data_IF_581121654191
#
_entry.id   IF_581121654191
#
_cell.length_a   1.000
_cell.length_b   1.000
_cell.length_c   1.000
_cell.angle_alpha   90.00
_cell.angle_beta   90.00
_cell.angle_gamma   90.00
#
_symmetry.space_group_name_H-M   'P 1'
#
loop_
_entity.id
_entity.type
_entity.pdbx_description
1 polymer ?
#
# COMPACT_ATOMS: atom_id res chain seq x y z
N UNK A 1 8.48 -5.08 5.72
CA UNK A 1 9.15 -5.08 4.84
C UNK A 1 9.19 -6.65 4.07
N UNK A 2 9.85 -7.58 5.72
CA UNK A 2 10.78 -8.96 5.59
C UNK A 2 9.49 -9.51 4.58
N UNK A 3 8.21 -9.89 5.36
CA UNK A 3 6.93 -10.44 5.33
C UNK A 3 6.46 -9.83 3.67
N UNK A 4 6.95 -8.51 3.37
CA UNK A 4 6.21 -8.20 2.12
C UNK A 4 7.03 -8.54 0.44
N UNK A 5 8.43 -8.31 1.13
CA UNK A 5 9.51 -8.73 -0.10
C UNK A 5 9.17 -10.37 -0.20
N UNK A 6 9.13 -11.38 0.79
CA UNK A 6 8.93 -12.83 0.68
C UNK A 6 7.98 -12.94 -0.03
N UNK A 7 6.27 -12.10 -0.41
CA UNK A 7 5.49 -12.09 -0.69
C UNK A 7 5.43 -12.16 -2.29
N UNK A 8 6.39 -10.95 -2.31
CA UNK A 8 6.55 -10.44 -3.99
C UNK A 8 7.48 -11.17 -4.42
N UNK A 9 8.55 -11.75 -3.32
CA UNK A 9 9.10 -12.74 -4.50
C UNK A 9 8.71 -14.11 -4.98
N UNK A 10 7.83 -14.64 -4.31
CA UNK A 10 7.15 -15.76 -4.49
C UNK A 10 6.07 -15.46 -5.66
N UNK A 11 5.09 -14.65 -5.54
CA UNK A 11 3.89 -14.19 -5.87
C UNK A 11 4.23 -13.16 -7.19
N UNK A 12 5.05 -12.67 -7.07
CA UNK A 12 5.22 -11.37 -8.14
C UNK A 12 4.36 -10.77 -8.20
N UNK A 13 3.59 -10.21 -6.80
CA UNK A 13 2.46 -9.59 -6.85
C UNK A 13 2.98 -8.14 -5.78
N UNK A 14 2.94 -7.13 -6.04
CA UNK A 14 2.60 -5.93 -5.21
C UNK A 14 2.37 -5.88 -3.98
N UNK A 15 2.21 -5.97 -2.58
CA UNK A 15 1.12 -5.91 -1.99
C UNK A 15 2.23 -4.53 -0.77
N UNK A 16 0.99 -3.86 -0.19
CA UNK A 16 1.11 -2.34 0.15
C UNK A 16 0.77 -2.70 1.18
N UNK A 17 1.26 -2.41 2.50
CA UNK A 17 0.78 -2.82 3.73
C UNK A 17 -0.39 -1.81 4.41
N UNK A 18 -1.14 -1.32 3.95
CA UNK A 18 -1.83 -0.15 3.85
C UNK A 18 -2.90 0.16 5.40
N UNK A 19 -3.31 -0.94 5.58
CA UNK A 19 -4.45 -1.18 6.81
C UNK A 19 -3.60 -0.68 7.89
N UNK A 20 -2.64 -1.28 8.37
CA UNK A 20 -1.50 -1.90 9.61
C UNK A 20 -0.85 -0.60 9.62
N UNK A 21 -0.53 0.45 8.40
CA UNK A 21 0.18 1.62 8.68
C UNK A 21 -0.97 2.38 9.34
N UNK A 22 -2.14 2.51 8.60
CA UNK A 22 -3.26 3.61 8.62
C UNK A 22 -3.53 3.32 10.19
N UNK A 23 -3.46 2.57 11.06
CA UNK A 23 -4.12 2.43 12.22
C UNK A 23 -2.74 2.93 13.14
N UNK A 24 -1.61 2.47 12.99
CA UNK A 24 -0.67 2.71 13.44
C UNK A 24 -0.55 3.96 13.66
N UNK A 25 -0.69 5.03 12.67
CA UNK A 25 -0.64 6.36 11.97
C UNK A 25 -1.78 7.11 12.97
N UNK A 26 -2.27 6.78 12.97
CA UNK A 26 -4.12 6.81 13.39
C UNK A 26 -3.59 7.04 15.55
N UNK A 27 -2.97 5.98 15.58
CA UNK A 27 -2.34 6.05 16.78
C UNK A 27 -1.64 7.47 17.46
N UNK A 28 -0.29 7.13 16.61
CA UNK A 28 0.83 8.12 16.69
C UNK A 28 0.34 9.59 16.53
N UNK A 29 -0.78 9.62 15.80
CA UNK A 29 -0.76 11.78 15.03
C UNK A 29 -2.39 11.63 15.32
N UNK A 30 -3.07 11.24 16.87
CA UNK A 30 -4.15 11.80 16.44
C UNK A 30 -4.91 13.16 16.05
N UNK A 31 -5.93 13.37 15.93
CA UNK A 31 -6.59 14.49 15.42
C UNK A 31 -5.86 15.25 14.26
N UNK A 32 -4.67 14.89 13.54
CA UNK A 32 -3.80 15.75 12.61
C UNK A 32 -4.17 15.24 11.22
N UNK A 33 -4.71 15.45 10.37
CA UNK A 33 -4.68 15.04 8.94
C UNK A 33 -3.30 14.84 8.23
N UNK A 34 -2.61 16.03 8.34
CA UNK A 34 -1.55 16.11 7.68
C UNK A 34 -0.31 15.36 8.10
N UNK A 35 -0.53 15.28 9.43
CA UNK A 35 0.69 14.43 10.06
C UNK A 35 0.15 12.95 10.12
N UNK A 36 -0.64 12.14 9.95
CA UNK A 36 -1.22 11.31 9.31
C UNK A 36 -0.88 10.96 7.81
N UNK A 37 -1.55 12.15 6.61
CA UNK A 37 -0.66 12.02 5.44
C UNK A 37 0.64 11.78 5.29
N UNK A 38 1.77 12.16 5.61
CA UNK A 38 2.55 12.63 5.93
C UNK A 38 3.51 11.13 6.42
N UNK A 39 2.87 10.18 7.18
CA UNK A 39 3.29 9.30 7.80
C UNK A 39 2.98 8.38 7.10
N UNK A 40 1.76 7.81 6.50
CA UNK A 40 1.18 7.34 5.35
C UNK A 40 2.03 7.21 4.36
N UNK A 41 2.27 8.07 3.69
CA UNK A 41 3.06 8.79 2.77
C UNK A 41 4.66 8.40 2.32
N UNK A 42 5.20 8.62 3.55
CA UNK A 42 6.40 8.19 3.58
C UNK A 42 6.61 6.74 4.34
N UNK A 43 6.05 5.96 4.37
CA UNK A 43 6.08 4.48 4.71
C UNK A 43 5.63 3.98 3.99
N UNK A 44 4.79 4.01 2.73
CA UNK A 44 4.26 3.46 1.40
C UNK A 44 5.22 3.35 0.31
N UNK A 45 5.94 5.36 0.43
CA UNK A 45 6.83 5.23 -0.78
C UNK A 45 8.17 4.96 -0.22
N UNK A 46 8.30 4.61 0.70
CA UNK A 46 9.77 3.84 1.45
C UNK A 46 9.23 2.48 0.98
N UNK A 47 8.50 2.09 0.79
CA UNK A 47 7.94 0.51 1.04
C UNK A 47 8.44 0.14 -0.89
N UNK A 48 8.03 0.99 -1.28
CA UNK A 48 7.62 0.96 -2.73
C UNK A 48 9.07 0.97 -3.15
N UNK A 49 10.01 2.12 -2.87
CA UNK A 49 10.99 2.38 -3.54
C UNK A 49 12.16 0.95 -3.49
N UNK A 50 12.05 0.48 -2.13
CA UNK A 50 13.17 -0.64 -1.84
C UNK A 50 12.64 -1.88 -2.37
N UNK A 51 11.26 -2.42 -2.89
CA UNK A 51 10.68 -2.96 -3.77
C UNK A 51 11.41 -3.27 -4.87
N UNK A 52 11.52 -1.68 -5.35
CA UNK A 52 11.66 -1.60 -6.76
C UNK A 52 13.12 -1.88 -6.78
N UNK A 53 14.21 -1.30 -5.77
CA UNK A 53 15.47 -1.31 -5.85
C UNK A 53 15.83 -2.73 -5.75
N UNK A 54 15.53 -3.55 -4.92
CA UNK A 54 15.69 -5.09 -4.82
C UNK A 54 15.43 -6.09 -6.03
N UNK A 55 14.20 -5.50 -7.00
CA UNK A 55 14.01 -6.33 -8.14
C UNK A 55 14.88 -5.39 -9.03
N UNK A 56 15.51 -4.03 -9.21
CA UNK A 56 16.94 -3.55 -10.24
C UNK A 56 18.12 -4.44 -9.21
N UNK A 57 18.57 -4.83 -8.13
CA UNK A 57 19.19 -5.28 -7.71
C UNK A 57 19.67 -6.88 -8.13
N UNK A 58 18.34 -7.45 -8.15
CA UNK A 58 18.17 -8.83 -8.82
C UNK A 58 18.73 -8.53 -10.20
N UNK A 59 17.88 -7.91 -11.33
CA UNK A 59 18.56 -7.65 -12.61
C UNK A 59 19.99 -7.25 -12.78
N UNK A 60 20.48 -6.32 -12.15
CA UNK A 60 21.75 -5.93 -11.96
C UNK A 60 22.77 -7.05 -11.55
N UNK A 61 22.71 -8.19 -10.86
CA UNK A 61 23.18 -9.25 -11.08
C UNK A 61 23.25 -10.01 -11.53
N UNK A 62 22.06 -10.50 -12.36
CA UNK A 62 21.98 -11.41 -13.90
C UNK A 62 23.04 -10.44 -14.76
N UNK A 63 22.87 -9.37 -15.27
CA UNK A 63 23.88 -8.76 -15.86
C UNK A 63 25.61 -8.73 -15.50
N UNK A 64 26.02 -8.79 -14.36
CA UNK A 64 27.32 -8.75 -13.82
C UNK A 64 27.67 -7.97 -13.06
N UNK A 65 26.48 -6.68 -13.81
CA UNK A 65 27.20 -5.10 -12.94
C UNK A 65 27.59 -5.24 -11.29
N UNK A 66 28.88 -4.82 -11.06
CA UNK A 66 29.02 -5.09 -9.61
C UNK A 66 27.76 -3.94 -8.81
N UNK A 67 27.81 -4.17 -7.65
CA UNK A 67 26.89 -3.71 -6.64
C UNK A 67 26.67 -2.39 -6.16
N UNK A 68 28.50 -1.88 -5.95
CA UNK A 68 28.09 -0.71 -5.45
C UNK A 68 27.96 0.61 -6.57
N UNK A 69 28.09 0.12 -7.82
CA UNK A 69 27.78 0.95 -9.29
C UNK A 69 25.90 1.12 -9.48
N UNK A 70 25.70 0.29 -9.33
CA UNK A 70 24.11 -0.03 -9.33
C UNK A 70 23.62 0.40 -8.35
N UNK A 71 23.71 0.23 -7.32
CA UNK A 71 23.50 1.16 -6.21
C UNK A 71 23.42 3.10 -6.29
N UNK A 72 24.53 3.42 -6.31
CA UNK A 72 25.52 4.22 -6.80
C UNK A 72 24.26 5.11 -7.51
N UNK A 73 23.68 4.40 -9.21
CA UNK A 73 22.99 4.74 -10.14
C UNK A 73 21.37 4.80 -9.43
N UNK A 74 21.54 4.29 -8.91
CA UNK A 74 19.70 3.69 -8.27
C UNK A 74 19.23 4.95 -7.28
N UNK A 75 20.61 5.36 -6.74
CA UNK A 75 20.44 6.74 -5.40
C UNK A 75 20.09 8.23 -6.26
N UNK A 76 21.03 8.49 -7.67
CA UNK A 76 20.83 9.33 -8.82
C UNK A 76 19.65 9.26 -9.04
N UNK A 77 19.44 7.91 -9.64
CA UNK A 77 17.62 7.75 -10.05
C UNK A 77 16.72 8.63 -9.39
N UNK A 78 16.64 8.03 -7.94
CA UNK A 78 15.71 8.46 -7.45
C UNK A 78 15.44 10.04 -6.89
N UNK A 79 16.91 10.52 -6.86
CA UNK A 79 16.68 12.00 -6.71
C UNK A 79 16.40 12.69 -8.20
N UNK A 80 16.73 12.24 -9.03
CA UNK A 80 16.01 13.16 -10.34
C UNK A 80 14.93 12.74 -10.42
N UNK A 81 14.32 11.57 -10.25
CA UNK A 81 12.69 11.42 -10.34
C UNK A 81 11.61 11.72 -9.08
N UNK A 82 12.19 12.16 -8.05
CA UNK A 82 11.06 13.02 -7.33
C UNK A 82 11.31 14.22 -7.40
N UNK A 83 12.13 15.07 -8.08
CA UNK A 83 12.11 16.47 -8.67
C UNK A 83 11.32 16.27 -9.84
N UNK A 84 11.50 15.41 -10.96
CA UNK A 84 10.49 15.82 -11.93
C UNK A 84 9.27 15.44 -11.29
N UNK A 85 8.61 14.52 -10.70
CA UNK A 85 7.56 14.29 -9.93
C UNK A 85 7.04 15.39 -9.74
N UNK A 86 7.17 16.06 -8.59
CA UNK A 86 7.52 17.33 -7.99
C UNK A 86 7.22 18.62 -9.09
N UNK A 87 7.86 18.83 -10.20
CA UNK A 87 7.88 20.16 -11.23
C UNK A 87 6.98 19.26 -12.07
N UNK A 88 6.49 18.50 -12.55
CA UNK A 88 5.23 18.18 -13.24
C UNK A 88 3.95 18.31 -12.62
N UNK A 89 3.70 17.88 -11.08
CA UNK A 89 3.16 18.26 -10.37
C UNK A 89 2.08 19.93 -10.13
N UNK A 90 3.54 20.20 -9.76
CA UNK A 90 3.18 21.81 -9.56
C UNK A 90 2.88 22.55 -11.23
N UNK A 91 3.32 21.78 -12.23
CA UNK A 91 2.70 22.55 -13.22
C UNK A 91 1.76 22.04 -13.57
N UNK A 92 1.03 20.82 -13.47
CA UNK A 92 -0.27 20.75 -13.74
C UNK A 92 -1.52 21.64 -13.18
N UNK A 93 -1.23 21.63 -11.47
CA UNK A 93 -1.38 22.84 -10.88
C UNK A 93 -1.83 23.83 -11.19
N UNK A 94 -0.52 24.29 -11.97
CA UNK A 94 -1.13 25.88 -12.18
C UNK A 94 -1.37 26.10 -13.52
N UNK A 95 -1.67 25.25 -14.66
CA UNK A 95 -1.67 25.15 -16.18
C UNK A 95 -3.44 24.60 -16.45
N UNK A 96 -3.40 24.07 -15.32
CA UNK A 96 -4.46 23.59 -15.72
C UNK A 96 -6.21 23.73 -14.85
N UNK A 97 -6.74 25.17 -15.66
CA UNK A 97 -7.79 25.55 -14.89
C UNK A 97 -8.95 24.40 -14.24
N UNK A 98 -9.64 24.05 -13.49
CA UNK A 98 -9.97 23.78 -12.96
C UNK A 98 -10.02 21.98 -12.85
N UNK A 99 -8.98 21.57 -11.98
CA UNK A 99 -8.27 20.36 -12.05
C UNK A 99 -8.58 20.44 -10.58
N UNK A 100 -9.41 18.57 -10.52
CA UNK A 100 -9.73 18.04 -9.39
C UNK A 100 -11.37 18.49 -8.99
N UNK A 101 -11.95 19.49 -9.84
CA UNK A 101 -13.51 20.08 -9.16
C UNK A 101 -14.98 19.13 -10.29
N UNK A 102 -15.93 18.96 -10.01
CA UNK A 102 -16.55 18.31 -10.13
C UNK A 102 -17.28 18.97 -12.05
N UNK A 103 -16.51 20.21 -12.25
CA UNK A 103 -16.60 20.57 -13.31
C UNK A 103 -16.66 19.78 -14.69
N UNK A 104 -14.71 19.20 -14.38
CA UNK A 104 -14.37 18.46 -15.17
C UNK A 104 -13.58 17.19 -14.98
N UNK A 105 -14.81 16.98 -15.97
CA UNK A 105 -14.93 14.95 -15.98
C UNK A 105 -13.70 13.89 -15.91
N UNK A 106 -12.90 14.88 -17.32
CA UNK A 106 -11.56 13.89 -17.59
C UNK A 106 -10.37 14.30 -16.28
N UNK A 107 -10.45 15.82 -15.83
CA UNK A 107 -9.59 15.74 -14.99
C UNK A 107 -9.79 15.87 -13.17
N UNK A 108 -10.44 14.54 -13.18
CA UNK A 108 -11.41 14.21 -11.54
C UNK A 108 -10.05 13.33 -11.12
N UNK A 109 -9.98 13.89 -9.36
CA UNK A 109 -8.50 13.22 -8.67
C UNK A 109 -9.00 12.51 -8.05
N UNK A 110 -10.04 11.60 -8.39
CA UNK A 110 -10.16 10.24 -7.60
C UNK A 110 -9.70 9.73 -6.12
N UNK A 111 -8.35 9.40 -6.84
CA UNK A 111 -7.08 8.78 -6.16
C UNK A 111 -6.96 9.99 -4.83
N UNK A 112 -6.85 11.01 -5.16
CA UNK A 112 -6.40 12.32 -3.95
C UNK A 112 -7.94 12.44 -3.46
N UNK A 113 -8.86 12.23 -3.64
CA UNK A 113 -10.18 12.79 -2.95
C UNK A 113 -9.74 11.31 -2.13
N UNK A 114 -9.88 9.94 -2.23
CA UNK A 114 -9.95 8.74 -1.91
C UNK A 114 -9.18 8.79 -0.65
N UNK A 115 -7.48 9.70 -0.76
CA UNK A 115 -6.42 9.50 0.47
C UNK A 115 -7.32 10.52 1.01
N UNK A 116 -7.92 12.33 0.81
CA UNK A 116 -8.42 13.30 1.62
C UNK A 116 -9.55 12.35 2.78
N UNK A 117 -10.12 11.61 2.00
CA UNK A 117 -11.68 11.17 3.21
C UNK A 117 -10.82 10.23 3.65
N UNK A 118 -9.73 9.09 3.44
CA UNK A 118 -9.15 8.67 4.43
C UNK A 118 -8.38 8.88 5.72
N UNK A 119 -7.75 10.16 5.48
CA UNK A 119 -7.00 11.10 6.28
C UNK A 119 -8.26 12.07 7.57
N UNK A 120 -8.88 12.20 6.75
CA UNK A 120 -10.36 12.78 7.89
C UNK A 120 -10.73 11.24 9.03
N UNK A 121 -10.75 9.94 8.21
CA UNK A 121 -11.58 9.08 8.99
C UNK A 121 -10.61 8.85 10.06
N UNK A 122 -8.58 8.70 9.44
CA UNK A 122 -8.17 7.81 9.91
C UNK A 122 -7.44 9.14 10.79
N UNK A 123 -7.06 10.22 10.29
CA UNK A 123 -6.36 11.12 10.85
C UNK A 123 -7.13 11.91 12.20
N UNK A 124 -7.86 12.50 11.68
CA UNK A 124 -9.08 13.51 12.18
C UNK A 124 -10.13 12.63 13.61
N UNK A 125 -10.73 11.64 13.07
CA UNK A 125 -11.39 10.78 14.04
C UNK A 125 -10.78 10.11 14.68
N UNK A 126 -9.82 8.82 14.28
CA UNK A 126 -8.79 8.45 14.70
C UNK A 126 -9.86 6.75 15.02
N UNK A 127 -9.03 6.28 15.16
CA UNK A 127 -8.95 4.55 15.48
C UNK A 127 -10.07 4.19 16.36
N UNK A 128 -9.75 4.98 17.88
CA UNK A 128 -10.74 4.79 18.77
C UNK A 128 -12.11 4.52 18.83
N UNK A 129 -12.27 6.29 17.86
CA UNK A 129 -13.56 6.61 17.64
C UNK A 129 -14.39 5.94 16.81
N UNK A 130 -14.11 5.43 15.40
CA UNK A 130 -13.91 4.60 14.35
C UNK A 130 -14.25 2.98 14.76
N UNK A 131 -13.42 2.45 15.31
CA UNK A 131 -13.27 1.30 15.55
C UNK A 131 -13.30 0.47 16.89
N UNK A 132 -13.09 1.61 18.54
CA UNK A 132 -13.45 1.21 19.28
C UNK A 132 -14.79 0.42 20.22
N UNK A 133 -14.64 -0.21 20.95
CA UNK A 133 -15.94 -1.32 22.05
C UNK A 133 -17.34 0.24 21.73
N UNK A 134 -18.51 -0.33 21.34
CA UNK A 134 -19.30 0.51 20.97
C UNK A 134 -19.17 1.41 19.57
N UNK A 135 -18.50 1.15 18.73
CA UNK A 135 -19.05 1.98 17.02
C UNK A 135 -19.57 0.73 16.51
N UNK A 136 -20.03 1.61 15.47
CA UNK A 136 -20.51 0.77 14.31
C UNK A 136 -19.82 -0.48 13.57
N UNK A 137 -18.78 0.43 13.74
CA UNK A 137 -17.32 -0.80 12.25
C UNK A 137 -16.54 -1.16 13.39
N UNK A 138 -16.66 -1.80 15.02
CA UNK A 138 -16.30 -2.53 15.90
C UNK A 138 -16.08 -3.73 15.12
N UNK A 139 -17.36 -4.37 13.81
CA UNK A 139 -17.14 -5.90 13.81
C UNK A 139 -16.22 -6.06 13.23
N UNK A 140 -16.00 -4.92 12.27
CA UNK A 140 -15.03 -4.97 10.83
C UNK A 140 -13.77 -5.46 11.58
N UNK A 141 -12.93 -4.92 13.02
CA UNK A 141 -11.99 -5.58 13.00
C UNK A 141 -11.82 -7.45 13.33
N UNK A 142 -12.64 -8.01 13.57
CA UNK A 142 -12.82 -9.67 13.41
C UNK A 142 -12.54 -10.00 12.27
N UNK A 143 -12.30 -9.30 10.76
CA UNK A 143 -11.85 -9.31 9.56
C UNK A 143 -10.19 -9.54 9.50
N UNK A 144 -9.77 -8.72 10.66
CA UNK A 144 -8.40 -9.21 10.50
C UNK A 144 -8.24 -10.49 11.03
N UNK A 145 -8.80 -11.10 12.25
CA UNK A 145 -8.83 -12.30 12.38
C UNK A 145 -8.96 -13.24 11.61
N UNK A 146 -10.20 -12.99 10.97
CA UNK A 146 -9.99 -13.34 9.84
C UNK A 146 -8.52 -14.30 8.93
N UNK A 147 -8.64 -12.76 8.92
CA UNK A 147 -7.83 -12.99 7.42
C UNK A 147 -6.29 -13.63 8.46
N UNK A 148 -6.04 -13.37 9.51
CA UNK A 148 -4.84 -14.54 10.36
C UNK A 148 -5.38 -15.68 10.25
N UNK A 149 -6.71 -16.53 10.74
CA UNK A 149 -6.86 -17.75 10.49
C UNK A 149 -6.68 -18.42 9.74
N UNK A 150 -7.32 -17.44 7.93
CA UNK A 150 -7.10 -18.58 6.93
C UNK A 150 -5.98 -19.35 6.39
N UNK A 151 -4.68 -18.21 6.63
CA UNK A 151 -3.21 -18.93 6.09
C UNK A 151 -3.38 -20.13 7.37
N UNK A 152 -3.35 -19.80 8.57
CA UNK A 152 -2.74 -20.84 9.32
C UNK A 152 -3.34 -22.14 9.04
N UNK A 153 -5.01 -22.08 8.64
CA UNK A 153 -5.85 -23.19 8.63
C UNK A 153 -5.68 -24.04 7.20
N UNK A 154 -4.92 -22.99 6.00
CA UNK A 154 -4.20 -23.49 4.77
C UNK A 154 -3.14 -24.33 5.17
N UNK A 155 -2.28 -23.78 5.70
CA UNK A 155 -1.25 -24.34 6.36
C UNK A 155 -1.45 -25.80 6.80
N UNK A 156 -2.06 -25.88 7.80
CA UNK A 156 -2.13 -27.11 9.00
C UNK A 156 -3.46 -28.23 7.78
N UNK A 157 -3.82 -27.53 6.74
CA UNK A 157 -4.51 -29.06 5.91
C UNK A 157 -3.57 -29.36 4.85
N UNK A 158 -2.51 -28.38 4.54
CA UNK A 158 -1.48 -28.77 3.62
C UNK A 158 -0.61 -29.83 4.12
N UNK A 159 -0.28 -29.57 5.92
CA UNK A 159 0.37 -30.49 6.32
C UNK A 159 -0.22 -31.62 7.02
N UNK A 160 -1.70 -32.00 6.91
CA UNK A 160 -2.33 -33.22 6.96
C UNK A 160 -2.68 -34.06 6.00
N UNK A 161 -2.99 -33.43 4.58
CA UNK A 161 -3.40 -33.78 3.57
C UNK A 161 -2.65 -33.62 2.12
N UNK A 162 -1.25 -34.24 2.96
CA UNK A 162 0.14 -34.47 1.74
C UNK A 162 -0.40 -35.12 0.12
N UNK A 163 -1.44 -36.10 0.49
CA UNK A 163 -1.71 -36.34 -0.92
C UNK A 163 -2.14 -35.34 -1.84
N UNK A 164 -2.72 -34.32 -1.47
CA UNK A 164 -3.44 -33.43 -3.13
C UNK A 164 -2.70 -32.34 -2.75
N UNK A 165 -1.53 -32.12 -3.92
CA UNK A 165 -0.56 -31.50 -4.40
C UNK A 165 -1.45 -29.98 -5.04
N UNK A 166 -2.53 -30.08 -4.98
CA UNK A 166 -3.14 -28.55 -5.21
C UNK A 166 -3.43 -28.28 -3.76
N UNK A 167 -3.67 -28.20 -3.11
CA UNK A 167 -3.47 -27.26 -1.41
C UNK A 167 -2.35 -26.90 -1.24
N UNK A 168 -1.29 -26.50 -1.95
CA UNK A 168 -0.28 -26.15 -1.35
C UNK A 168 0.02 -25.11 -2.60
N UNK A 169 -0.62 -25.00 -3.52
CA UNK A 169 -0.60 -23.81 -4.38
C UNK A 169 -1.67 -22.49 -4.31
N UNK A 170 -2.90 -22.60 -3.09
CA UNK A 170 -3.66 -21.72 -2.65
C UNK A 170 -3.18 -20.84 -1.67
N UNK A 171 -2.90 -19.58 -2.00
CA UNK A 171 -2.15 -18.45 -0.99
C UNK A 171 -3.17 -17.60 -1.08
N UNK A 172 -4.06 -17.99 0.25
CA UNK A 172 -5.26 -16.93 0.82
C UNK A 172 -4.52 -15.52 1.28
N UNK A 173 -3.89 -14.74 1.51
CA UNK A 173 -3.46 -13.28 1.09
C UNK A 173 -3.25 -12.75 -0.37
N UNK A 174 -3.19 -14.00 -1.54
CA UNK A 174 -3.58 -13.59 -2.35
C UNK A 174 -4.83 -13.52 -3.43
N UNK A 175 -5.56 -13.69 -2.80
CA UNK A 175 -7.09 -13.93 -2.98
C UNK A 175 -7.63 -12.92 -2.40
N UNK A 176 -7.50 -12.60 -1.36
CA UNK A 176 -7.78 -11.08 -0.41
C UNK A 176 -7.38 -10.10 -0.79
N UNK A 177 -6.29 -10.16 -1.39
CA UNK A 177 -5.36 -8.82 -1.96
C UNK A 177 -6.35 -8.68 -3.41
N UNK A 178 -6.73 -9.77 -4.05
CA UNK A 178 -7.53 -9.00 -5.53
C UNK A 178 -8.60 -8.32 -5.70
N UNK A 179 -9.35 -7.66 -4.04
CA UNK A 179 -10.12 -6.83 -3.90
C UNK A 179 -9.56 -5.39 -4.42
N UNK A 180 -8.13 -5.17 -4.19
CA UNK A 180 -7.47 -3.85 -4.09
C UNK A 180 -7.31 -3.39 -6.06
N UNK A 181 -7.99 -4.25 -6.52
CA UNK A 181 -7.33 -3.96 -7.95
C UNK A 181 -9.06 -3.47 -8.12
N UNK A 182 -9.67 -3.31 -7.88
CA UNK A 182 -11.07 -3.09 -8.32
C UNK A 182 -11.13 -1.34 -8.01
N UNK A 183 -11.74 -0.84 -8.86
CA UNK A 183 -11.16 0.72 -9.23
C UNK A 183 -11.98 1.65 -7.55
N UNK A 184 -11.36 3.08 -7.30
CA UNK A 184 -12.15 3.29 -6.16
C UNK A 184 -13.57 3.67 -6.25
N UNK A 185 -13.93 3.17 -5.53
CA UNK A 185 -15.39 3.50 -5.76
C UNK A 185 -15.85 5.09 -5.56
N UNK A 186 -16.44 6.42 -6.46
CA UNK A 186 -16.87 7.60 -5.66
C UNK A 186 -17.20 7.65 -4.63
N UNK A 187 -17.05 8.22 -3.59
CA UNK A 187 -17.79 8.56 -2.47
C UNK A 187 -19.31 9.16 -2.93
N UNK A 188 -19.88 8.61 -2.34
CA UNK A 188 -21.45 9.14 -2.93
C UNK A 188 -22.22 10.41 -1.81
#
# INVERSE_FOLDING_TARGET
MIPTGIIVAVTNMIFVLGVPIDILSSYIVPGNPIGFLTLRGYTNSCQQLLISFLLSFKIAHYMKIPPRITFSMLLIYSIIASIVHYITAMYLLNHIPNICTDKNLLWKCLRVEASFTSSVIWGVVGFDKTFGIGSIYYPLLFGLLIGLVLPIISWFLWKKLSNIKWLAFINFPLILVATNALPPAPAV
#
